data_IF_625480109093
#
_entry.id   IF_625480109093
#
_cell.length_a   1.000
_cell.length_b   1.000
_cell.length_c   1.000
_cell.angle_alpha   90.00
_cell.angle_beta   90.00
_cell.angle_gamma   90.00
#
_symmetry.space_group_name_H-M   'P 1'
#
loop_
_entity.id
_entity.type
_entity.pdbx_description
1 polymer ?
#
# COMPACT_ATOMS: atom_id res chain seq x y z
N UNK A 1 57.18 -10.88 -11.13
CA UNK A 1 55.46 -10.23 -11.82
C UNK A 1 54.80 -10.92 -11.64
N UNK A 2 54.66 -12.44 -11.77
CA UNK A 2 53.54 -13.30 -11.94
C UNK A 2 52.86 -13.45 -11.01
N UNK A 3 53.41 -13.46 -9.56
CA UNK A 3 52.98 -13.54 -8.32
C UNK A 3 51.67 -12.41 -7.89
N UNK A 4 52.34 -10.95 -8.30
CA UNK A 4 51.25 -10.05 -8.34
C UNK A 4 49.90 -9.30 -9.12
N UNK A 5 50.17 -10.11 -10.06
CA UNK A 5 48.80 -10.48 -10.73
C UNK A 5 47.83 -11.22 -10.37
N UNK A 6 48.19 -12.57 -9.77
CA UNK A 6 47.37 -13.41 -9.62
C UNK A 6 46.48 -12.88 -7.67
N UNK A 7 47.69 -12.47 -6.96
CA UNK A 7 46.75 -11.79 -6.08
C UNK A 7 45.81 -10.23 -6.01
N UNK A 8 46.15 -9.63 -7.17
CA UNK A 8 45.14 -8.87 -8.12
C UNK A 8 43.68 -9.46 -8.46
N UNK A 9 44.02 -10.33 -9.14
CA UNK A 9 42.94 -11.08 -9.89
C UNK A 9 41.70 -12.07 -8.49
N UNK A 10 42.48 -12.23 -7.14
CA UNK A 10 41.84 -12.58 -6.35
C UNK A 10 41.24 -11.54 -5.06
N UNK A 11 41.55 -10.50 -5.18
CA UNK A 11 41.01 -9.49 -4.70
C UNK A 11 39.93 -9.09 -5.69
N UNK A 12 39.89 -8.84 -7.29
CA UNK A 12 38.91 -8.22 -8.00
C UNK A 12 37.50 -9.44 -8.02
N UNK A 13 38.38 -10.99 -7.83
CA UNK A 13 37.10 -11.57 -7.63
C UNK A 13 36.22 -11.68 -6.55
N UNK A 14 36.88 -11.15 -5.32
CA UNK A 14 35.84 -10.86 -3.96
C UNK A 14 35.02 -9.64 -4.69
N UNK A 15 35.47 -9.24 -4.75
CA UNK A 15 34.32 -7.46 -5.13
C UNK A 15 33.09 -8.05 -5.98
N UNK A 16 33.35 -8.81 -6.95
CA UNK A 16 32.55 -9.52 -7.82
C UNK A 16 31.47 -10.67 -6.94
N UNK A 17 31.31 -10.72 -5.76
CA UNK A 17 30.40 -11.62 -4.98
C UNK A 17 29.40 -10.74 -4.24
N UNK A 18 29.63 -9.63 -4.11
CA UNK A 18 28.73 -8.20 -3.06
C UNK A 18 27.17 -8.11 -4.43
N UNK A 19 26.41 -8.66 -4.03
CA UNK A 19 25.11 -8.16 -4.86
C UNK A 19 24.24 -9.04 -5.11
N UNK A 20 24.24 -10.63 -5.24
CA UNK A 20 23.33 -11.69 -5.11
C UNK A 20 22.10 -11.73 -4.39
N UNK A 21 21.25 -11.56 -4.59
CA UNK A 21 19.44 -11.61 -3.71
C UNK A 21 19.31 -12.79 -4.14
N UNK A 22 18.83 -13.68 -3.18
CA UNK A 22 18.14 -14.98 -2.75
C UNK A 22 16.48 -14.46 -2.97
N UNK A 23 15.47 -14.84 -4.13
CA UNK A 23 14.10 -14.56 -3.73
C UNK A 23 13.32 -16.15 -3.25
N UNK A 24 12.81 -16.21 -2.49
CA UNK A 24 11.99 -17.05 -2.11
C UNK A 24 10.62 -16.52 -2.78
N UNK A 25 9.69 -17.88 -3.59
CA UNK A 25 8.58 -17.76 -3.89
C UNK A 25 7.47 -18.15 -3.18
N UNK A 26 6.57 -17.27 -2.66
CA UNK A 26 5.63 -18.12 -1.87
C UNK A 26 4.18 -17.77 -2.78
N UNK A 27 3.24 -18.86 -2.49
CA UNK A 27 2.51 -18.36 -2.98
C UNK A 27 1.17 -18.35 -1.80
N UNK A 28 0.71 -16.77 -2.04
CA UNK A 28 -0.03 -16.77 -0.37
C UNK A 28 -1.32 -16.68 -1.23
N UNK A 29 -2.08 -17.55 -0.27
CA UNK A 29 -3.48 -17.19 -0.12
C UNK A 29 -4.57 -16.56 0.92
N UNK A 30 -5.25 -15.96 0.51
CA UNK A 30 -6.12 -14.76 1.33
C UNK A 30 -7.56 -14.86 1.21
N UNK A 31 -7.92 -15.46 2.88
CA UNK A 31 -9.66 -15.30 2.92
C UNK A 31 -10.45 -13.72 2.91
N UNK A 32 -10.49 -13.16 2.11
CA UNK A 32 -11.04 -11.41 2.11
C UNK A 32 -11.54 -11.12 3.36
N UNK A 33 -12.85 -12.19 3.58
CA UNK A 33 -14.01 -12.08 4.54
C UNK A 33 -13.90 -13.06 5.10
N UNK A 34 -13.33 -13.08 6.46
CA UNK A 34 -13.65 -14.22 7.26
C UNK A 34 -14.81 -14.84 7.89
N UNK A 35 -16.30 -14.14 7.56
CA UNK A 35 -17.39 -14.11 8.12
C UNK A 35 -18.34 -15.24 7.25
N UNK A 36 -18.55 -14.70 5.58
CA UNK A 36 -18.76 -15.12 4.32
C UNK A 36 -17.85 -16.07 4.04
N UNK A 37 -18.29 -17.22 3.62
CA UNK A 37 -17.48 -18.66 2.48
C UNK A 37 -17.16 -17.69 1.38
N UNK A 38 -15.81 -17.36 1.18
CA UNK A 38 -15.86 -16.62 -0.05
C UNK A 38 -14.47 -17.61 -0.55
N UNK A 39 -14.35 -17.65 -2.04
CA UNK A 39 -12.86 -18.60 -2.61
C UNK A 39 -11.77 -17.43 -2.34
N UNK A 40 -10.66 -18.23 -1.82
CA UNK A 40 -9.46 -17.75 -1.14
C UNK A 40 -8.66 -17.22 -2.39
N UNK A 41 -8.62 -16.19 -2.65
CA UNK A 41 -7.73 -15.20 -3.46
C UNK A 41 -6.03 -15.77 -2.91
N UNK A 42 -5.67 -15.39 -4.38
CA UNK A 42 -4.30 -15.82 -4.25
C UNK A 42 -2.99 -14.84 -4.96
N UNK A 43 -2.26 -14.30 -4.37
CA UNK A 43 -1.09 -13.56 -5.12
C UNK A 43 -0.12 -14.12 -4.69
N UNK A 44 1.41 -13.73 -5.41
CA UNK A 44 2.90 -14.34 -5.38
C UNK A 44 3.18 -13.19 -4.14
N UNK A 45 3.56 -13.41 -3.15
CA UNK A 45 4.79 -12.80 -2.34
C UNK A 45 6.05 -13.51 -2.41
N UNK A 46 7.22 -13.03 -2.36
CA UNK A 46 8.53 -12.86 -2.06
C UNK A 46 8.89 -12.65 -0.95
N UNK A 47 9.89 -13.10 -0.61
CA UNK A 47 10.98 -13.20 0.55
C UNK A 47 12.38 -13.21 -0.06
N UNK A 48 13.24 -11.93 -0.56
CA UNK A 48 14.34 -11.39 -1.05
C UNK A 48 15.17 -11.59 0.38
N UNK A 49 16.09 -11.74 0.18
CA UNK A 49 17.71 -12.19 1.17
C UNK A 49 18.49 -11.51 0.22
N UNK A 50 19.46 -10.72 1.38
CA UNK A 50 20.60 -10.05 0.22
C UNK A 50 21.06 -9.61 1.75
N UNK A 51 22.25 -10.05 1.87
CA UNK A 51 23.53 -10.36 3.20
C UNK A 51 22.84 -10.18 4.06
N UNK A 52 22.48 -9.31 5.61
CA UNK A 52 21.47 -10.12 6.63
C UNK A 52 20.71 -9.29 6.78
N UNK A 53 19.96 -8.95 5.49
CA UNK A 53 18.25 -8.67 5.55
C UNK A 53 17.79 -9.27 5.00
N UNK A 54 16.16 -9.25 4.89
CA UNK A 54 15.09 -9.62 4.21
C UNK A 54 13.92 -8.54 3.85
N UNK A 55 13.62 -8.97 2.70
CA UNK A 55 12.60 -7.92 2.12
C UNK A 55 11.53 -8.72 1.74
N UNK A 56 9.92 -8.70 2.55
CA UNK A 56 8.88 -9.25 2.17
C UNK A 56 7.61 -8.49 1.24
N UNK A 57 7.54 -8.74 0.09
CA UNK A 57 6.83 -7.75 -0.46
C UNK A 57 6.07 -8.81 -1.90
N UNK A 58 4.75 -7.91 -1.92
CA UNK A 58 3.51 -8.52 -2.94
C UNK A 58 4.66 -8.06 -4.45
N UNK A 59 4.53 -9.31 -5.20
CA UNK A 59 4.72 -9.45 -6.98
C UNK A 59 3.98 -8.42 -7.39
N UNK A 60 2.41 -7.93 -6.87
CA UNK A 60 1.33 -6.96 -7.65
C UNK A 60 2.02 -5.43 -7.20
N UNK A 61 2.23 -5.52 -5.84
CA UNK A 61 3.07 -4.42 -5.60
C UNK A 61 4.00 -3.57 -5.99
N UNK A 62 5.16 -4.67 -6.19
CA UNK A 62 6.44 -4.56 -6.52
C UNK A 62 6.19 -4.05 -8.16
N UNK A 63 5.65 -4.78 -9.07
CA UNK A 63 5.42 -4.56 -10.33
C UNK A 63 4.29 -2.79 -10.79
N UNK A 64 3.32 -2.51 -9.69
CA UNK A 64 2.63 -1.42 -9.26
C UNK A 64 3.97 -0.45 -8.99
N UNK A 65 4.55 -0.49 -8.24
CA UNK A 65 5.65 0.56 -7.25
C UNK A 65 6.78 0.85 -8.60
N UNK A 66 7.27 -0.43 -9.24
CA UNK A 66 7.75 0.20 -10.18
C UNK A 66 7.49 0.42 -11.60
N UNK A 67 6.21 0.33 -12.17
CA UNK A 67 5.45 0.72 -13.36
C UNK A 67 5.34 2.56 -12.92
N UNK A 68 5.32 2.68 -12.18
CA UNK A 68 4.65 4.22 -11.32
C UNK A 68 6.17 4.95 -11.23
N UNK A 69 6.98 4.24 -10.91
CA UNK A 69 8.69 5.46 -10.77
C UNK A 69 9.02 5.73 -12.16
N UNK A 70 8.47 4.88 -13.73
CA UNK A 70 9.05 5.00 -14.66
C UNK A 70 8.32 6.05 -15.24
N UNK A 71 6.66 6.21 -14.68
CA UNK A 71 6.14 7.53 -15.30
C UNK A 71 6.33 8.76 -14.56
N UNK A 72 6.79 8.29 -13.36
CA UNK A 72 6.94 10.03 -12.55
C UNK A 72 8.40 10.63 -13.13
N UNK A 73 9.30 9.77 -13.70
CA UNK A 73 10.86 9.73 -14.55
C UNK A 73 10.71 10.38 -16.01
N UNK A 74 9.60 10.07 -16.88
CA UNK A 74 8.79 10.71 -17.73
C UNK A 74 8.61 11.89 -17.48
N UNK A 75 7.47 12.28 -16.50
CA UNK A 75 6.88 13.03 -16.23
C UNK A 75 8.23 14.70 -16.06
N UNK A 76 8.90 13.97 -14.99
CA UNK A 76 10.18 15.02 -15.05
C UNK A 76 11.41 15.70 -15.71
N UNK A 77 11.14 14.41 -17.18
CA UNK A 77 11.95 14.97 -18.43
C UNK A 77 10.93 15.77 -19.73
N UNK A 78 9.75 15.48 -19.00
CA UNK A 78 9.02 16.85 -20.36
C UNK A 78 8.48 17.70 -19.08
N UNK A 79 8.75 18.84 -19.29
CA UNK A 79 8.14 20.14 -18.44
C UNK A 79 7.07 20.46 -18.83
N UNK A 80 5.99 19.41 -19.30
CA UNK A 80 4.51 20.35 -19.53
C UNK A 80 4.03 19.18 -18.76
N UNK A 81 2.82 20.64 -18.18
CA UNK A 81 1.88 20.18 -17.37
C UNK A 81 0.50 19.56 -17.80
N UNK A 82 0.85 18.58 -18.69
CA UNK A 82 -0.03 17.96 -19.39
C UNK A 82 -0.84 16.83 -18.30
N UNK A 83 -1.70 17.05 -17.70
CA UNK A 83 -2.54 16.07 -16.71
C UNK A 83 -2.80 14.82 -17.87
N UNK A 84 -1.92 13.86 -18.18
CA UNK A 84 -2.07 12.67 -18.77
C UNK A 84 -3.25 11.96 -17.54
N UNK A 85 -4.56 12.40 -17.92
CA UNK A 85 -5.40 11.31 -17.31
C UNK A 85 -5.20 9.47 -17.55
N UNK A 86 -4.49 9.23 -16.47
CA UNK A 86 -4.66 7.69 -16.25
C UNK A 86 -5.14 7.10 -16.77
N UNK A 87 -6.37 6.92 -16.90
CA UNK A 87 -7.90 6.33 -17.36
C UNK A 87 -7.53 6.40 -18.63
N UNK A 88 -7.49 7.29 -20.09
CA UNK A 88 -6.97 7.38 -21.35
C UNK A 88 -5.32 6.47 -21.90
N UNK A 89 -4.85 5.94 -20.76
CA UNK A 89 -3.64 5.22 -21.00
C UNK A 89 -3.50 3.39 -20.99
N UNK A 90 -5.03 3.35 -21.01
CA UNK A 90 -5.34 1.78 -20.77
C UNK A 90 -4.74 1.16 -19.55
N UNK A 91 -3.75 1.86 -18.67
CA UNK A 91 -3.09 1.29 -17.95
C UNK A 91 -3.91 0.86 -16.34
N UNK A 92 -5.20 1.37 -16.46
CA UNK A 92 -6.28 0.62 -15.12
C UNK A 92 -6.59 -0.93 -15.70
N UNK A 93 -5.76 -1.26 -16.77
CA UNK A 93 -6.08 -3.29 -17.11
C UNK A 93 -4.85 -3.67 -16.55
N UNK A 94 -3.80 -3.54 -15.80
CA UNK A 94 -2.80 -4.49 -15.59
C UNK A 94 -2.51 -4.41 -14.20
N UNK A 95 -2.70 -3.39 -13.13
CA UNK A 95 -2.78 -3.42 -11.59
C UNK A 95 -3.93 -4.72 -11.09
N UNK A 96 -3.35 -5.94 -10.97
CA UNK A 96 -4.36 -7.06 -10.24
C UNK A 96 -3.92 -6.55 -8.94
N UNK A 97 -5.39 -6.50 -7.94
CA UNK A 97 -4.88 -5.93 -6.30
C UNK A 97 -4.07 -6.84 -5.39
N UNK A 98 -3.69 -6.01 -5.14
CA UNK A 98 -2.58 -6.76 -3.62
C UNK A 98 -3.47 -6.67 -2.05
N UNK A 99 -3.55 -7.41 -1.15
CA UNK A 99 -3.60 -7.48 -0.27
C UNK A 99 -2.67 -7.11 0.80
N UNK A 100 -1.29 -7.01 0.23
CA UNK A 100 -0.38 -6.59 0.55
C UNK A 100 0.77 -5.34 0.51
N UNK A 101 -0.22 -3.78 0.25
CA UNK A 101 0.17 -2.68 0.09
C UNK A 101 1.19 -2.25 0.50
N UNK A 102 1.85 -3.17 1.23
CA UNK A 102 2.89 -2.47 1.95
C UNK A 102 4.24 -3.52 1.91
N UNK A 103 5.69 -3.41 2.22
CA UNK A 103 6.73 -4.15 2.47
C UNK A 103 7.63 -4.23 3.96
N UNK A 104 7.69 -5.57 4.45
CA UNK A 104 8.43 -5.63 5.19
C UNK A 104 9.91 -6.02 5.19
N UNK A 105 10.69 -5.19 5.92
CA UNK A 105 12.16 -5.24 6.26
C UNK A 105 12.81 -5.64 7.25
N UNK A 106 13.59 -6.85 7.58
CA UNK A 106 13.58 -7.41 8.93
C UNK A 106 15.27 -7.58 8.63
N UNK A 107 16.14 -7.25 9.68
CA UNK A 107 17.69 -7.32 10.17
C UNK A 107 17.64 -8.92 10.48
N UNK A 108 17.73 -9.64 9.93
CA UNK A 108 18.38 -10.87 10.65
C UNK A 108 18.88 -11.22 11.68
N UNK A 109 20.29 -10.31 11.75
CA UNK A 109 21.20 -11.17 13.14
C UNK A 109 20.48 -10.48 14.79
N UNK A 110 19.83 -9.05 14.36
CA UNK A 110 18.93 -8.59 15.26
C UNK A 110 17.89 -8.82 15.73
N UNK A 111 16.89 -9.74 14.78
CA UNK A 111 15.69 -9.73 14.58
C UNK A 111 14.73 -8.82 14.64
N UNK A 112 15.00 -7.89 14.41
CA UNK A 112 14.22 -6.09 14.23
C UNK A 112 13.14 -6.79 13.06
N UNK A 113 12.48 -5.92 13.01
CA UNK A 113 11.18 -6.08 12.16
C UNK A 113 10.37 -4.65 11.63
N UNK A 114 10.91 -4.48 10.39
CA UNK A 114 10.29 -2.87 10.21
C UNK A 114 9.52 -3.20 8.97
N UNK A 115 8.14 -2.32 9.62
CA UNK A 115 6.85 -2.83 8.36
C UNK A 115 6.91 -0.83 7.78
N UNK A 116 6.85 -1.06 6.23
CA UNK A 116 6.81 0.50 5.65
C UNK A 116 5.35 0.45 4.77
N UNK A 117 4.35 1.52 4.85
CA UNK A 117 3.60 1.95 3.68
C UNK A 117 3.98 3.20 3.45
N UNK A 118 3.60 3.19 2.05
CA UNK A 118 3.85 4.83 1.37
C UNK A 118 1.76 5.35 1.22
N UNK A 119 2.52 6.77 1.71
CA UNK A 119 0.82 7.16 1.74
C UNK A 119 1.55 8.80 0.98
N UNK A 120 0.46 8.76 0.20
CA UNK A 120 0.33 10.40 0.14
C UNK A 120 1.78 10.71 -0.75
N UNK A 121 2.28 9.89 -1.23
CA UNK A 121 3.95 9.82 -1.81
C UNK A 121 4.72 9.90 -0.95
N UNK A 122 4.72 10.07 0.05
CA UNK A 122 5.24 9.75 1.42
C UNK A 122 5.86 8.28 2.24
N UNK A 123 6.51 7.68 2.33
CA UNK A 123 7.00 6.53 3.17
C UNK A 123 6.27 7.04 4.96
N UNK A 124 5.92 5.68 5.14
CA UNK A 124 6.23 5.93 6.60
C UNK A 124 6.15 4.76 7.16
N UNK A 125 6.83 4.22 8.40
CA UNK A 125 7.61 2.90 9.06
C UNK A 125 7.19 3.07 10.33
N UNK A 126 6.99 1.44 11.22
CA UNK A 126 7.52 1.82 12.55
C UNK A 126 8.52 0.32 12.36
N UNK A 127 9.06 0.03 13.65
CA UNK A 127 9.26 -0.89 14.28
C UNK A 127 8.27 -1.79 14.81
N UNK A 128 8.22 -3.03 14.64
CA UNK A 128 7.70 -3.98 15.43
C UNK A 128 7.99 -4.08 16.76
N UNK A 129 7.26 -3.59 17.86
CA UNK A 129 7.80 -4.24 19.12
C UNK A 129 7.18 -5.59 19.71
N UNK A 130 5.86 -6.12 19.40
CA UNK A 130 5.90 -7.62 19.67
C UNK A 130 7.38 -8.45 18.89
N UNK A 131 7.55 -9.58 20.10
CA UNK A 131 8.51 -10.62 19.71
C UNK A 131 7.17 -11.63 19.23
N UNK A 132 8.00 -12.32 18.17
CA UNK A 132 7.28 -13.50 17.54
C UNK A 132 7.32 -14.56 19.11
N UNK A 133 6.96 -15.13 19.77
CA UNK A 133 7.61 -16.23 20.78
C UNK A 133 7.00 -17.93 20.13
N UNK A 134 8.00 -18.68 19.33
CA UNK A 134 7.39 -19.98 18.85
C UNK A 134 7.52 -21.41 20.05
N UNK A 135 6.74 -21.94 20.01
CA UNK A 135 6.43 -23.23 20.33
C UNK A 135 6.92 -24.36 19.41
N UNK A 136 8.14 -24.36 19.18
CA UNK A 136 8.88 -25.92 18.58
C UNK A 136 7.95 -26.91 19.26
N UNK A 137 7.24 -27.71 18.40
CA UNK A 137 7.00 -28.82 18.89
C UNK A 137 7.96 -30.32 17.91
N UNK A 138 7.96 -31.76 18.56
CA UNK A 138 8.67 -32.68 17.88
C UNK A 138 7.87 -33.04 16.21
N UNK A 139 6.73 -32.89 15.98
CA UNK A 139 6.30 -32.88 15.36
C UNK A 139 7.24 -32.51 13.49
N UNK A 140 7.34 -33.38 12.70
CA UNK A 140 7.98 -33.37 11.29
C UNK A 140 7.39 -34.08 10.48
N UNK A 141 7.32 -33.40 9.36
CA UNK A 141 6.58 -33.86 8.34
C UNK A 141 7.47 -33.18 6.84
N UNK A 142 7.36 -34.25 5.39
CA UNK A 142 7.80 -33.24 4.55
C UNK A 142 6.78 -32.48 3.77
N UNK A 143 7.09 -30.44 3.89
CA UNK A 143 6.18 -29.65 3.59
C UNK A 143 7.18 -29.25 2.52
N UNK A 144 6.32 -28.86 1.31
CA UNK A 144 6.74 -28.15 -0.31
C UNK A 144 8.13 -28.99 -0.31
N UNK A 145 8.31 -30.14 -0.53
CA UNK A 145 9.42 -30.74 -0.82
C UNK A 145 10.90 -30.92 0.21
N UNK A 146 10.29 -30.01 1.11
CA UNK A 146 11.73 -30.09 2.56
C UNK A 146 11.31 -31.01 3.88
N UNK A 147 12.52 -31.51 4.46
CA UNK A 147 11.83 -32.24 5.77
C UNK A 147 11.89 -30.54 6.47
N UNK A 148 10.70 -30.67 7.25
CA UNK A 148 10.05 -29.49 7.96
C UNK A 148 9.89 -30.24 9.53
N UNK A 149 10.15 -29.12 10.50
CA UNK A 149 9.75 -28.88 11.69
C UNK A 149 8.26 -28.43 11.85
N UNK A 150 7.38 -28.26 12.60
CA UNK A 150 6.50 -27.92 12.80
C UNK A 150 6.51 -26.71 14.20
N UNK A 151 6.21 -25.42 14.22
CA UNK A 151 6.32 -24.59 15.24
C UNK A 151 4.74 -23.71 14.94
N UNK A 152 4.56 -23.46 16.49
CA UNK A 152 3.14 -22.96 16.79
C UNK A 152 3.41 -21.26 17.45
N UNK A 153 2.45 -20.40 16.62
CA UNK A 153 3.23 -18.92 17.85
C UNK A 153 1.55 -18.19 17.88
N UNK A 154 1.74 -17.52 18.51
CA UNK A 154 0.18 -16.47 18.61
C UNK A 154 0.89 -14.87 18.68
N UNK A 155 0.79 -14.34 17.48
CA UNK A 155 1.09 -13.37 16.73
C UNK A 155 -0.33 -12.54 16.21
N UNK A 156 -0.15 -10.99 16.62
CA UNK A 156 -1.11 -10.12 15.71
C UNK A 156 -2.78 -10.94 16.02
N UNK A 157 -3.05 -11.22 16.98
CA UNK A 157 -4.61 -11.96 17.38
C UNK A 157 -4.87 -13.18 16.46
N UNK A 158 -3.79 -13.98 16.17
CA UNK A 158 -3.86 -15.02 15.07
C UNK A 158 -2.97 -15.87 16.08
N UNK A 159 -3.57 -17.24 15.65
CA UNK A 159 -2.53 -18.73 15.93
C UNK A 159 -2.11 -19.13 14.67
N UNK A 160 -0.84 -19.19 14.38
CA UNK A 160 -0.09 -19.34 13.58
C UNK A 160 1.15 -20.58 13.28
N UNK A 161 0.38 -21.85 12.38
CA UNK A 161 1.59 -22.57 12.22
C UNK A 161 2.23 -22.61 11.39
N UNK A 162 3.36 -22.57 11.81
CA UNK A 162 4.57 -22.72 10.77
C UNK A 162 4.98 -23.82 10.46
N UNK A 163 5.70 -24.38 9.28
CA UNK A 163 6.62 -25.41 8.97
C UNK A 163 7.87 -24.86 8.73
N UNK A 164 8.86 -25.34 9.34
CA UNK A 164 10.38 -24.69 9.13
C UNK A 164 11.17 -25.79 8.69
N UNK A 165 12.41 -25.85 7.83
CA UNK A 165 13.30 -26.46 7.13
C UNK A 165 14.73 -26.06 7.84
N UNK A 166 15.56 -26.76 8.73
CA UNK A 166 17.17 -26.58 8.36
C UNK A 166 18.15 -26.70 7.61
N UNK A 167 17.26 -27.32 6.19
CA UNK A 167 18.06 -27.37 5.03
C UNK A 167 18.13 -25.96 4.27
N UNK A 168 17.36 -24.76 4.34
CA UNK A 168 17.49 -23.78 4.32
C UNK A 168 17.59 -23.03 5.92
N UNK A 169 19.51 -22.97 6.15
CA UNK A 169 19.61 -22.22 7.20
C UNK A 169 19.89 -20.98 7.49
N UNK A 170 18.65 -20.20 7.43
CA UNK A 170 18.61 -18.84 7.87
C UNK A 170 17.13 -18.81 7.81
N UNK A 171 17.08 -17.99 9.27
CA UNK A 171 15.98 -17.77 10.43
C UNK A 171 14.70 -16.63 10.26
N UNK A 172 14.36 -17.15 8.77
CA UNK A 172 13.40 -16.09 8.18
C UNK A 172 12.38 -16.78 7.53
N UNK A 173 11.54 -16.19 7.30
CA UNK A 173 9.92 -16.58 6.36
C UNK A 173 9.34 -15.53 6.06
N UNK A 174 7.74 -15.41 5.60
CA UNK A 174 6.88 -15.42 5.17
C UNK A 174 6.52 -13.72 5.90
N UNK A 175 6.15 -12.22 5.45
CA UNK A 175 5.13 -11.46 6.60
C UNK A 175 6.35 -10.90 7.27
N UNK A 176 6.07 -10.54 8.69
CA UNK A 176 6.33 -10.26 9.92
C UNK A 176 7.09 -11.61 10.76
N UNK A 177 7.31 -12.96 10.57
CA UNK A 177 7.23 -14.29 11.01
C UNK A 177 8.56 -14.34 11.11
N UNK A 178 9.49 -14.58 12.11
CA UNK A 178 10.66 -14.96 11.89
C UNK A 178 11.14 -15.48 13.21
N UNK A 179 12.71 -15.94 13.30
CA UNK A 179 13.43 -16.21 14.37
C UNK A 179 13.35 -17.96 14.86
N UNK A 180 12.88 -18.86 13.79
CA UNK A 180 12.96 -20.21 13.96
C UNK A 180 14.27 -20.42 13.67
N UNK A 181 14.53 -21.59 13.96
CA UNK A 181 15.89 -22.45 13.50
C UNK A 181 16.16 -23.28 12.40
N UNK A 182 15.74 -22.20 10.77
CA UNK A 182 15.52 -22.45 9.42
C UNK A 182 14.60 -21.78 9.11
N UNK A 183 14.45 -21.55 7.84
CA UNK A 183 13.43 -21.02 6.98
C UNK A 183 11.69 -21.66 7.11
N UNK A 184 11.23 -20.96 7.13
CA UNK A 184 9.74 -21.16 6.96
C UNK A 184 9.43 -21.49 5.41
N UNK A 185 8.93 -22.67 5.43
CA UNK A 185 8.50 -23.04 4.12
C UNK A 185 7.22 -22.97 3.87
N UNK A 186 6.53 -23.09 4.55
CA UNK A 186 5.04 -23.52 4.77
C UNK A 186 4.18 -22.16 6.51
N UNK A 187 3.22 -21.78 6.13
CA UNK A 187 2.90 -21.01 7.37
C UNK A 187 1.30 -20.59 6.88
N UNK A 188 0.59 -21.01 8.24
CA UNK A 188 -0.45 -21.14 7.77
C UNK A 188 -1.59 -20.44 9.20
N UNK A 189 -2.30 -19.31 8.97
CA UNK A 189 -3.23 -19.26 10.63
C UNK A 189 -4.26 -20.63 10.76
N UNK A 190 -4.92 -20.83 12.15
CA UNK A 190 -5.69 -21.37 12.63
C UNK A 190 -7.30 -21.29 11.93
N UNK A 191 -8.04 -20.43 10.98
CA UNK A 191 -8.50 -20.32 10.12
C UNK A 191 -8.52 -20.42 9.36
N UNK A 192 -6.94 -20.69 8.24
CA UNK A 192 -7.31 -20.94 7.04
C UNK A 192 -7.13 -19.50 6.28
N UNK A 193 -7.25 -18.77 6.97
CA UNK A 193 -7.58 -17.39 6.26
C UNK A 193 -6.14 -16.49 5.14
N UNK A 194 -5.39 -17.22 5.81
CA UNK A 194 -3.76 -17.16 5.51
C UNK A 194 -3.14 -17.59 5.35
N UNK A 195 -2.75 -17.94 3.89
CA UNK A 195 -1.84 -19.31 3.86
C UNK A 195 -0.58 -18.60 3.13
N UNK A 196 0.75 -19.06 2.91
CA UNK A 196 1.81 -19.24 2.68
C UNK A 196 2.26 -20.29 2.33
N UNK A 197 2.40 -20.37 1.37
CA UNK A 197 3.35 -22.34 0.76
C UNK A 197 4.54 -21.90 0.02
N UNK A 198 5.71 -21.64 0.51
CA UNK A 198 6.65 -21.43 -0.30
C UNK A 198 6.47 -22.59 -2.10
N UNK A 199 7.02 -22.09 -3.22
CA UNK A 199 6.85 -22.58 -4.28
C UNK A 199 8.33 -22.78 -4.92
N UNK A 200 9.36 -21.63 -4.95
CA UNK A 200 10.66 -21.76 -5.14
C UNK A 200 11.90 -20.78 -4.97
N UNK A 201 12.42 -21.53 -5.14
CA UNK A 201 14.13 -20.36 -4.72
C UNK A 201 14.76 -20.22 -6.00
N UNK A 202 14.74 -18.53 -6.13
CA UNK A 202 15.55 -18.31 -7.69
C UNK A 202 16.64 -17.22 -6.99
N UNK A 203 18.18 -17.24 -7.90
CA UNK A 203 18.49 -16.31 -7.68
C UNK A 203 18.46 -14.62 -8.85
N UNK A 204 18.66 -13.72 -8.01
CA UNK A 204 17.88 -12.39 -8.92
C UNK A 204 19.33 -11.78 -8.46
N UNK A 205 19.73 -10.85 -9.82
CA UNK A 205 20.77 -10.15 -10.11
C UNK A 205 20.83 -8.38 -9.33
N UNK A 206 19.11 -7.96 -10.02
CA UNK A 206 18.80 -6.78 -9.37
C UNK A 206 17.95 -6.55 -8.70
N UNK A 207 17.65 -7.73 -7.77
CA UNK A 207 16.50 -7.56 -7.01
C UNK A 207 16.21 -6.29 -6.47
N UNK A 208 14.71 -5.74 -6.54
CA UNK A 208 14.23 -4.40 -5.67
C UNK A 208 15.02 -4.04 -4.52
N UNK A 209 15.51 -3.28 -4.94
CA UNK A 209 15.99 -2.28 -2.90
C UNK A 209 15.03 -1.07 -3.39
N UNK A 210 14.14 -1.02 -2.23
CA UNK A 210 13.35 -0.19 -1.76
C UNK A 210 14.29 0.72 -0.72
N UNK A 211 14.86 1.64 -1.04
CA UNK A 211 15.64 2.87 -0.30
C UNK A 211 14.36 3.17 1.01
N UNK A 212 14.97 3.47 2.09
CA UNK A 212 14.23 4.33 3.00
C UNK A 212 14.21 6.00 2.29
N UNK A 213 13.25 7.03 2.08
CA UNK A 213 13.21 8.38 1.68
C UNK A 213 14.16 8.52 2.43
N UNK A 214 14.63 9.85 2.83
CA UNK A 214 15.37 10.81 3.36
C UNK A 214 14.10 11.18 4.63
N UNK A 215 12.99 11.45 3.61
CA UNK A 215 11.82 11.84 4.43
C UNK A 215 10.97 11.13 4.94
N UNK A 216 11.28 9.68 5.21
CA UNK A 216 10.34 8.96 5.75
C UNK A 216 9.94 9.44 7.31
N UNK A 217 8.91 9.36 7.53
CA UNK A 217 7.79 9.53 8.80
C UNK A 217 8.11 8.06 9.83
N UNK A 218 9.46 8.05 10.82
CA UNK A 218 9.01 6.46 11.69
C UNK A 218 8.12 7.59 12.62
N UNK A 219 7.15 5.79 12.76
CA UNK A 219 6.05 6.37 13.73
C UNK A 219 5.95 4.98 15.27
N UNK A 220 5.15 4.69 15.64
CA UNK A 220 4.96 3.73 17.19
C UNK A 220 3.69 3.01 15.97
N UNK A 221 3.88 1.55 16.55
CA UNK A 221 3.05 0.56 16.07
C UNK A 221 1.48 1.07 16.03
N UNK A 222 1.42 1.05 17.44
CA UNK A 222 0.15 1.55 17.89
C UNK A 222 -0.26 2.98 17.57
N UNK A 223 -0.28 3.55 17.27
CA UNK A 223 -0.13 5.83 16.38
C UNK A 223 -0.14 5.00 14.79
N UNK A 224 -0.09 4.02 14.54
CA UNK A 224 0.59 3.89 12.71
C UNK A 224 -0.62 4.48 11.95
N UNK A 225 -1.52 4.01 12.10
CA UNK A 225 -2.56 4.00 11.32
C UNK A 225 -3.14 5.58 11.93
N UNK A 226 -3.09 6.48 12.86
CA UNK A 226 -3.72 7.73 12.99
C UNK A 226 -2.56 8.99 12.17
N UNK A 227 -1.25 8.37 12.50
CA UNK A 227 -0.20 9.20 11.90
C UNK A 227 -0.43 9.05 10.28
N UNK A 228 -0.74 7.79 10.03
CA UNK A 228 -0.80 7.63 8.44
C UNK A 228 -2.28 8.09 8.17
N UNK A 229 -3.19 8.51 8.46
CA UNK A 229 -4.42 9.21 8.02
C UNK A 229 -3.70 10.78 8.29
N UNK A 230 -2.82 11.05 9.18
CA UNK A 230 -2.53 12.33 9.20
C UNK A 230 -1.54 13.08 8.09
N UNK A 231 -1.25 12.08 7.81
CA UNK A 231 -0.27 12.75 5.87
C UNK A 231 -1.22 12.66 5.51
N UNK A 232 -2.14 11.89 5.13
CA UNK A 232 -2.82 11.68 4.06
C UNK A 232 -3.88 13.58 4.29
N UNK A 233 -4.24 13.46 5.39
CA UNK A 233 -4.90 14.71 5.50
C UNK A 233 -4.20 16.10 5.18
N UNK A 234 -2.74 15.74 5.55
CA UNK A 234 -2.06 17.25 5.47
C UNK A 234 -1.92 17.36 3.62
N UNK A 235 -1.49 15.91 3.16
CA UNK A 235 -1.58 16.08 1.31
C UNK A 235 -3.04 16.54 0.85
N UNK A 236 -3.80 16.20 1.37
CA UNK A 236 -5.29 16.82 0.63
C UNK A 236 -5.43 18.39 0.89
N UNK A 237 -4.79 18.43 1.86
CA UNK A 237 -5.03 19.98 2.18
C UNK A 237 -4.15 20.55 1.04
N UNK A 238 -2.81 20.38 1.39
CA UNK A 238 -1.91 21.28 0.64
C UNK A 238 -2.52 20.85 -1.16
N UNK A 239 -3.11 20.00 -1.33
CA UNK A 239 -3.60 19.68 -2.66
C UNK A 239 -4.90 20.42 -3.25
N UNK A 240 -5.24 21.11 -2.03
CA UNK A 240 -6.53 22.17 -2.28
C UNK A 240 -6.62 23.41 -1.89
N UNK A 241 -4.76 23.93 -1.42
CA UNK A 241 -4.68 25.14 -1.09
C UNK A 241 -3.74 25.04 -2.22
N UNK A 242 -2.84 24.28 -3.14
CA UNK A 242 -2.20 24.73 -4.52
C UNK A 242 -3.47 24.19 -5.51
N UNK A 243 -4.78 24.42 -5.98
CA UNK A 243 -5.61 24.14 -6.86
C UNK A 243 -6.25 25.18 -6.94
N UNK A 244 -6.27 25.97 -6.56
CA UNK A 244 -7.08 27.77 -6.12
C UNK A 244 -6.44 28.85 -6.18
N UNK A 245 -4.75 28.56 -6.76
CA UNK A 245 -4.09 29.83 -6.83
C UNK A 245 -4.20 30.21 -8.32
N UNK A 246 -5.44 30.54 -8.97
CA UNK A 246 -5.52 31.20 -9.75
C UNK A 246 -7.40 31.99 -9.64
N UNK A 247 -7.70 32.19 -8.50
CA UNK A 247 -8.82 33.22 -8.82
C UNK A 247 -8.59 34.67 -7.22
N UNK A 248 -8.00 35.70 -7.68
CA UNK A 248 -8.06 36.92 -7.68
C UNK A 248 -7.14 37.78 -7.49
N UNK A 249 -7.11 38.37 -8.57
CA UNK A 249 -6.89 39.86 -9.03
C UNK A 249 -7.69 40.53 -9.17
N UNK A 250 -9.17 40.94 -8.30
CA UNK A 250 -9.07 42.26 -8.15
C UNK A 250 -9.11 42.93 -7.23
N UNK A 251 -7.84 43.67 -8.11
CA UNK A 251 -7.94 45.35 -7.73
C UNK A 251 -7.12 46.26 -8.66
N UNK A 252 -7.74 47.62 -9.22
CA UNK A 252 -6.67 48.54 -9.49
C UNK A 252 -6.42 48.85 -10.74
N UNK A 253 -7.87 50.06 -11.79
CA UNK A 253 -7.22 50.75 -12.46
C UNK A 253 -8.39 50.69 -13.24
N UNK A 254 -8.97 51.80 -13.77
CA UNK A 254 -9.69 51.92 -14.91
C UNK A 254 -11.17 52.88 -15.24
N UNK A 255 -10.80 54.57 -15.23
CA UNK A 255 -11.86 55.30 -14.88
C UNK A 255 -12.71 55.55 -16.10
N UNK A 256 -13.73 56.22 -15.79
CA UNK A 256 -14.85 56.84 -16.92
C UNK A 256 -16.09 56.22 -16.74
N UNK A 257 -17.19 56.87 -16.54
CA UNK A 257 -17.47 58.61 -16.31
C UNK A 257 -19.12 58.40 -15.87
N UNK A 258 -19.57 59.36 -15.26
CA UNK A 258 -20.58 60.40 -15.66
C UNK A 258 -22.03 60.40 -15.94
N UNK A 259 -23.01 60.98 -15.22
CA UNK A 259 -24.20 61.19 -15.49
C UNK A 259 -25.36 61.20 -14.00
N UNK A 260 -25.55 61.93 -13.70
CA UNK A 260 -26.27 62.58 -12.82
C UNK A 260 -28.38 62.34 -13.35
N UNK A 261 -29.20 62.24 -12.57
CA UNK A 261 -30.50 62.55 -12.51
C UNK A 261 -31.38 61.55 -11.53
N UNK A 262 -32.06 62.12 -11.03
CA UNK A 262 -33.46 62.40 -10.88
C UNK A 262 -34.55 61.16 -9.49
N UNK A 263 -34.71 61.66 -8.61
CA UNK A 263 -36.07 61.48 -7.68
C UNK A 263 -37.13 60.59 -7.90
N UNK A 264 -37.87 60.08 -6.48
CA UNK A 264 -39.05 60.12 -6.60
C UNK A 264 -39.21 58.58 -6.72
N UNK A 265 -39.97 57.81 -5.68
CA UNK A 265 -40.74 57.95 -4.29
C UNK A 265 -41.97 57.05 -4.45
N UNK A 266 -42.57 56.24 -3.83
CA UNK A 266 -44.11 55.64 -3.24
C UNK A 266 -43.99 54.48 -3.10
N UNK A 267 -44.87 54.35 -1.74
CA UNK A 267 -45.29 53.49 -1.17
C UNK A 267 -46.62 52.81 -1.63
N UNK A 268 -46.94 51.54 -1.49
CA UNK A 268 -48.20 51.15 -1.06
C UNK A 268 -48.10 50.03 -0.25
N UNK A 269 -49.15 50.15 0.51
CA UNK A 269 -49.52 48.85 1.42
C UNK A 269 -50.66 47.79 0.76
N UNK A 270 -51.19 46.85 1.51
CA UNK A 270 -52.38 46.14 2.00
C UNK A 270 -52.76 44.76 0.64
N UNK A 271 -53.06 43.79 1.26
CA UNK A 271 -54.03 43.70 2.17
C UNK A 271 -55.59 43.31 1.64
N UNK A 272 -55.68 41.65 1.98
CA UNK A 272 -57.25 41.18 1.37
C UNK A 272 -56.78 39.79 1.57
N UNK A 273 -57.81 38.95 2.37
CA UNK A 273 -58.32 37.39 2.61
C UNK A 273 -59.53 37.12 1.24
N UNK A 274 -59.09 35.82 1.45
CA UNK A 274 -60.53 35.33 0.83
C UNK A 274 -60.61 33.98 0.60
N UNK A 275 -61.38 33.03 0.32
CA UNK A 275 -61.54 31.90 0.94
C UNK A 275 -61.81 30.84 -0.80
N UNK A 276 -61.17 29.55 -0.64
CA UNK A 276 -62.15 28.69 -1.20
C UNK A 276 -62.78 28.49 -2.86
N UNK A 277 -61.80 27.22 -3.07
CA UNK A 277 -62.75 26.39 -3.30
C UNK A 277 -62.21 24.87 -4.38
N UNK A 278 -62.51 23.87 -4.68
CA UNK A 278 -61.91 22.64 -5.21
C UNK A 278 -61.69 22.77 -6.92
N UNK A 279 -60.86 22.06 -7.34
CA UNK A 279 -60.94 22.00 -8.91
C UNK A 279 -59.77 20.77 -9.33
N UNK A 280 -60.29 19.78 -9.23
CA UNK A 280 -59.34 18.39 -9.88
C UNK A 280 -58.95 18.52 -11.35
N UNK A 281 -57.87 18.45 -12.00
CA UNK A 281 -57.51 17.75 -13.07
C UNK A 281 -56.07 17.30 -13.28
N UNK A 282 -55.64 16.55 -14.13
CA UNK A 282 -54.28 16.14 -14.28
C UNK A 282 -53.84 17.14 -15.15
N UNK A 283 -52.20 16.95 -15.15
CA UNK A 283 -51.37 17.28 -15.97
C UNK A 283 -49.74 17.16 -15.43
N UNK A 284 -49.21 16.46 -16.24
CA UNK A 284 -47.60 15.90 -16.57
C UNK A 284 -47.20 16.93 -15.58
N UNK A 285 -46.28 16.70 -15.63
CA UNK A 285 -44.33 17.22 -15.43
C UNK A 285 -43.52 16.76 -14.24
N UNK A 286 -42.66 16.18 -14.76
CA UNK A 286 -41.37 14.72 -14.27
C UNK A 286 -40.68 15.16 -13.58
N UNK A 287 -41.00 14.36 -12.13
CA UNK A 287 -40.29 14.88 -10.86
C UNK A 287 -38.50 15.25 -11.19
N UNK A 288 -37.78 16.30 -10.61
CA UNK A 288 -37.16 16.29 -10.31
C UNK A 288 -36.06 15.62 -9.47
N UNK A 289 -34.90 14.97 -10.83
CA UNK A 289 -34.40 13.70 -9.87
C UNK A 289 -33.14 14.68 -9.28
N UNK A 290 -33.36 14.40 -7.58
CA UNK A 290 -32.12 14.95 -7.60
C UNK A 290 -30.65 14.22 -8.33
N UNK A 291 -30.02 15.07 -7.85
CA UNK A 291 -28.51 15.02 -8.56
C UNK A 291 -27.59 14.11 -7.99
N UNK A 292 -28.08 13.02 -7.97
CA UNK A 292 -26.41 11.76 -7.87
C UNK A 292 -25.59 12.84 -7.72
N UNK A 293 -25.00 13.37 -7.25
CA UNK A 293 -23.29 13.66 -7.46
C UNK A 293 -22.56 12.07 -6.51
N UNK A 294 -22.46 11.36 -8.04
CA UNK A 294 -21.84 10.29 -7.53
C UNK A 294 -20.32 10.77 -7.34
N UNK A 295 -20.49 10.47 -5.55
CA UNK A 295 -19.18 10.40 -5.70
C UNK A 295 -18.42 9.21 -5.62
N UNK A 296 -17.45 9.49 -6.54
CA UNK A 296 -16.74 8.20 -7.22
C UNK A 296 -15.40 8.07 -5.83
N UNK A 297 -16.52 7.53 -5.05
CA UNK A 297 -15.38 6.72 -3.66
C UNK A 297 -15.04 5.80 -4.78
N UNK A 298 -13.81 5.86 -4.77
CA UNK A 298 -13.08 4.79 -4.99
C UNK A 298 -13.30 3.72 -3.44
N UNK A 299 -14.08 2.53 -4.04
CA UNK A 299 -14.04 1.92 -3.24
C UNK A 299 -13.16 1.06 -2.80
N UNK A 300 -12.15 1.61 -2.42
CA UNK A 300 -10.81 0.67 -1.44
C UNK A 300 -11.82 -0.59 -1.00
N UNK A 301 -11.37 -1.44 -1.70
CA UNK A 301 -11.78 -2.99 -1.45
C UNK A 301 -10.86 -2.62 0.11
N UNK A 302 -11.53 -2.37 1.59
CA UNK A 302 -11.19 -2.70 2.31
C UNK A 302 -11.08 -4.04 2.38
N UNK A 303 -9.89 -4.82 2.54
CA UNK A 303 -9.59 -6.04 2.95
C UNK A 303 -10.50 -6.37 4.95
N UNK A 304 -11.83 -6.89 4.15
CA UNK A 304 -12.59 -6.84 5.74
C UNK A 304 -11.83 -8.00 6.84
N UNK A 305 -10.56 -8.76 6.32
CA UNK A 305 -10.26 -9.95 6.97
C UNK A 305 -8.80 -8.93 7.19
N UNK A 306 -8.41 -8.37 8.63
CA UNK A 306 -7.50 -7.89 8.55
C UNK A 306 -6.03 -8.92 8.63
N UNK A 307 -4.57 -9.28 8.21
CA UNK A 307 -3.87 -10.35 8.74
C UNK A 307 -3.76 -9.99 9.93
N UNK A 308 -3.71 -8.67 11.02
CA UNK A 308 -3.57 -8.84 12.21
C UNK A 308 -5.32 -8.11 12.93
N UNK A 309 -5.65 -8.88 14.13
CA UNK A 309 -6.82 -8.46 14.03
C UNK A 309 -6.52 -7.67 15.88
N UNK A 310 -7.22 -6.48 15.64
CA UNK A 310 -6.88 -5.61 16.68
C UNK A 310 -7.11 -5.97 17.95
#
# INVERSE_FOLDING_TARGET
MKKKGLVFLMLFLVTMSYGQTIRYIYETSVNPDSINLVSLKNEKTFLDIKDDRSLFISENKLIKDSLFSTFKLDEKKENKKEEKDFSKLGLKKHFEPTFFEYYIIKDIPSQKVYYYDRVAGKQIYYQEDRPVKWEITDITEKQNGYPSQKAIANFGGRVWTAWFTKEISISDGPYKLSGLPGSIVKLEDDKGDYKFDLIKKIIVKNAFEEPVSSDAKQSKRINFNGDKAAVELEFAKNKRLGGNGMQNFGDGGGRHGGGMGGMRGGNHSGGGEGMSHRGAMDGNNPSIQSSNTENTSFKKSINQNPIELK
#
